data_IF_892089759608
#
_entry.id   IF_892089759608
#
_cell.length_a   1.000
_cell.length_b   1.000
_cell.length_c   1.000
_cell.angle_alpha   90.00
_cell.angle_beta   90.00
_cell.angle_gamma   90.00
#
_symmetry.space_group_name_H-M   'P 1'
#
loop_
_entity.id
_entity.type
_entity.pdbx_description
1 polymer ?
#
# COMPACT_ATOMS: atom_id res chain seq x y z
N UNK A 1 -9.76 -5.33 -14.68
CA UNK A 1 -9.55 -4.03 -13.95
C UNK A 1 -10.10 -2.99 -13.33
N UNK A 2 -9.80 -2.47 -12.43
CA UNK A 2 -11.01 -1.84 -11.55
C UNK A 2 -11.11 -0.61 -12.32
N UNK A 3 -10.02 0.26 -13.32
CA UNK A 3 -10.69 1.79 -13.82
C UNK A 3 -11.69 1.17 -14.60
N UNK A 4 -11.45 0.29 -15.54
CA UNK A 4 -12.29 0.01 -16.65
C UNK A 4 -13.94 -0.23 -15.99
N UNK A 5 -13.84 -0.91 -14.70
CA UNK A 5 -15.45 -0.74 -14.22
C UNK A 5 -16.06 0.31 -13.82
N UNK A 6 -14.82 1.10 -13.43
CA UNK A 6 -15.14 2.66 -12.83
C UNK A 6 -16.05 3.69 -14.05
N UNK A 7 -15.30 3.22 -15.35
CA UNK A 7 -15.54 3.97 -16.34
C UNK A 7 -16.74 3.06 -16.92
N UNK A 8 -16.78 2.39 -16.83
CA UNK A 8 -18.24 1.51 -17.33
C UNK A 8 -19.88 1.38 -16.71
N UNK A 9 -19.44 2.58 -15.83
CA UNK A 9 -20.63 2.33 -14.16
C UNK A 9 -22.16 2.44 -15.61
N UNK A 10 -22.02 3.54 -16.50
CA UNK A 10 -23.06 3.69 -17.50
C UNK A 10 -23.85 2.04 -18.11
N UNK A 11 -23.03 1.46 -18.09
CA UNK A 11 -23.53 -0.13 -18.57
C UNK A 11 -23.96 -0.74 -17.57
N UNK A 12 -23.77 -0.73 -16.36
CA UNK A 12 -24.63 -1.19 -14.98
C UNK A 12 -25.57 -0.31 -14.50
N UNK A 13 -25.46 0.66 -14.79
CA UNK A 13 -26.87 1.22 -14.62
C UNK A 13 -27.33 2.56 -15.31
N UNK A 14 -28.29 2.87 -15.52
CA UNK A 14 -28.96 3.47 -17.14
C UNK A 14 -29.15 4.79 -16.54
N UNK A 15 -29.51 4.84 -14.94
CA UNK A 15 -29.45 6.34 -14.61
C UNK A 15 -27.98 6.96 -14.26
N UNK A 16 -27.06 6.89 -14.88
CA UNK A 16 -25.45 7.19 -14.69
C UNK A 16 -25.02 7.27 -16.25
N UNK A 17 -24.85 8.79 -16.47
CA UNK A 17 -24.38 9.39 -17.76
C UNK A 17 -23.43 8.77 -18.03
N UNK A 18 -22.21 8.98 -17.54
CA UNK A 18 -20.77 9.40 -17.61
C UNK A 18 -20.37 9.44 -16.47
N UNK A 19 -18.82 8.45 -16.31
CA UNK A 19 -18.29 8.10 -15.27
C UNK A 19 -16.64 8.44 -15.83
N UNK A 20 -15.94 9.21 -15.04
CA UNK A 20 -14.78 9.78 -15.63
C UNK A 20 -13.86 9.10 -14.30
N UNK A 21 -12.67 7.99 -14.38
CA UNK A 21 -11.53 7.97 -13.29
C UNK A 21 -10.39 8.90 -13.18
N UNK A 22 -9.89 9.69 -12.07
CA UNK A 22 -8.65 10.07 -12.47
C UNK A 22 -8.18 9.15 -11.33
N UNK A 23 -7.33 8.26 -11.59
CA UNK A 23 -6.60 7.53 -10.85
C UNK A 23 -5.74 7.81 -10.27
N UNK A 24 -5.01 8.78 -10.29
CA UNK A 24 -3.46 9.48 -9.86
C UNK A 24 -4.32 9.95 -8.53
N UNK A 25 -5.56 10.92 -8.42
CA UNK A 25 -6.07 11.86 -7.46
C UNK A 25 -7.14 10.78 -6.68
N UNK A 26 -7.49 9.27 -7.16
CA UNK A 26 -8.20 8.34 -6.61
C UNK A 26 -9.55 9.45 -6.50
N UNK A 27 -9.84 9.74 -7.62
CA UNK A 27 -11.40 10.38 -7.77
C UNK A 27 -11.91 9.66 -8.76
N UNK A 28 -13.42 9.72 -8.52
CA UNK A 28 -13.97 9.01 -9.82
C UNK A 28 -15.27 10.50 -9.94
N UNK A 29 -15.46 11.09 -11.12
CA UNK A 29 -16.38 11.89 -11.79
C UNK A 29 -17.79 11.38 -12.25
N UNK A 30 -18.77 11.52 -11.42
CA UNK A 30 -20.09 10.84 -11.84
C UNK A 30 -21.29 11.49 -11.97
N UNK A 31 -21.81 11.65 -13.38
CA UNK A 31 -23.12 12.47 -13.44
C UNK A 31 -24.03 11.38 -13.86
N UNK A 32 -25.09 11.59 -13.17
CA UNK A 32 -26.22 10.59 -12.81
C UNK A 32 -27.02 11.76 -12.49
N UNK A 33 -28.60 10.70 -13.02
CA UNK A 33 -29.75 11.50 -13.10
C UNK A 33 -30.30 12.01 -11.85
N UNK A 34 -30.67 12.79 -11.12
CA UNK A 34 -30.89 13.59 -9.70
C UNK A 34 -32.26 13.10 -9.19
N UNK A 35 -33.32 12.78 -10.19
CA UNK A 35 -34.60 12.42 -10.57
C UNK A 35 -35.04 11.47 -10.03
N UNK A 36 -34.44 9.97 -10.78
CA UNK A 36 -33.58 9.05 -10.24
C UNK A 36 -33.09 7.73 -9.44
N UNK A 37 -32.09 8.99 -9.11
CA UNK A 37 -31.06 8.03 -8.65
C UNK A 37 -30.40 8.76 -7.23
N UNK A 38 -30.61 8.48 -6.27
CA UNK A 38 -30.31 9.25 -4.64
C UNK A 38 -29.05 9.12 -4.77
N UNK A 39 -28.19 10.28 -4.01
CA UNK A 39 -27.00 9.76 -3.77
C UNK A 39 -25.87 8.70 -3.06
N UNK A 40 -27.62 8.60 -2.15
CA UNK A 40 -26.80 7.41 -0.74
C UNK A 40 -26.77 6.06 -1.50
N UNK A 41 -27.94 5.87 -2.50
CA UNK A 41 -28.14 4.80 -3.43
C UNK A 41 -26.81 4.72 -4.39
N UNK A 42 -26.42 5.73 -5.04
CA UNK A 42 -25.46 5.41 -5.63
C UNK A 42 -23.70 5.47 -4.86
N UNK A 43 -23.93 5.54 -3.54
CA UNK A 43 -22.52 5.43 -2.83
C UNK A 43 -22.70 3.91 -2.34
N UNK A 44 -24.50 3.76 -1.69
CA UNK A 44 -24.09 1.99 -1.65
C UNK A 44 -23.98 1.02 -3.00
N UNK A 45 -24.22 1.61 -3.81
CA UNK A 45 -23.90 0.50 -5.37
C UNK A 45 -22.50 0.49 -5.22
N UNK A 46 -22.06 1.92 -5.31
CA UNK A 46 -19.97 1.61 -5.47
C UNK A 46 -19.71 1.29 -3.96
N UNK A 47 -20.35 1.02 -3.21
CA UNK A 47 -20.10 0.24 -1.91
C UNK A 47 -19.93 -1.18 -2.10
N UNK A 48 -21.31 -1.71 -2.73
CA UNK A 48 -21.56 -3.16 -3.24
C UNK A 48 -20.44 -3.68 -4.65
N UNK A 49 -19.79 -2.75 -5.28
CA UNK A 49 -18.70 -3.29 -6.21
C UNK A 49 -17.83 -3.22 -5.63
N UNK A 50 -17.22 -3.14 -4.11
CA UNK A 50 -16.27 -3.38 -3.72
C UNK A 50 -15.28 -1.65 -3.02
N UNK A 51 -16.09 -0.83 -3.69
CA UNK A 51 -15.53 1.21 -3.78
C UNK A 51 -15.94 1.60 -2.41
N UNK A 52 -15.88 1.96 -1.26
CA UNK A 52 -16.70 2.49 -0.37
C UNK A 52 -15.75 4.38 -0.68
N UNK A 53 -16.95 5.26 -1.01
CA UNK A 53 -16.82 6.32 -1.86
C UNK A 53 -16.98 7.14 -0.80
N UNK A 54 -15.92 7.90 -0.57
CA UNK A 54 -15.76 9.53 0.66
C UNK A 54 -16.21 10.68 -0.35
N UNK A 55 -18.06 11.03 0.19
CA UNK A 55 -18.66 12.20 -0.35
C UNK A 55 -17.33 13.60 0.41
N UNK A 56 -16.67 13.99 -0.70
CA UNK A 56 -16.09 15.37 -0.05
C UNK A 56 -16.82 16.59 -0.58
N UNK A 57 -17.61 16.89 -0.06
CA UNK A 57 -17.66 18.30 -0.19
C UNK A 57 -17.48 19.50 -0.11
N UNK A 58 -16.16 19.43 0.90
CA UNK A 58 -15.26 19.87 0.41
C UNK A 58 -13.85 20.10 -0.26
N UNK A 59 -14.02 20.83 -1.62
CA UNK A 59 -13.08 20.36 -2.61
C UNK A 59 -12.17 21.42 -2.23
N UNK A 60 -10.81 20.15 -2.52
CA UNK A 60 -9.49 20.81 -2.47
C UNK A 60 -8.99 21.74 -1.31
N UNK A 61 -8.25 21.24 -0.55
CA UNK A 61 -7.22 21.59 0.34
C UNK A 61 -6.84 20.54 1.40
N UNK A 62 -7.07 19.38 1.32
CA UNK A 62 -6.45 18.80 2.10
C UNK A 62 -4.87 18.22 1.13
N UNK A 63 -4.34 18.90 1.38
CA UNK A 63 -2.55 18.87 1.71
C UNK A 63 -2.85 17.36 1.41
N UNK A 64 -3.08 16.04 0.85
CA UNK A 64 -2.27 14.94 0.79
C UNK A 64 -1.23 15.05 2.10
N UNK A 65 -1.19 14.64 3.47
CA UNK A 65 0.02 14.03 4.18
C UNK A 65 1.03 13.02 2.89
N UNK A 66 1.38 13.32 2.71
CA UNK A 66 2.67 12.65 1.34
C UNK A 66 2.93 11.75 2.10
N UNK A 67 3.05 11.03 3.37
CA UNK A 67 3.21 9.91 4.15
C UNK A 67 2.52 9.66 4.95
N UNK A 68 1.83 8.55 4.99
CA UNK A 68 1.16 8.20 6.10
C UNK A 68 2.33 7.71 7.36
N UNK A 69 1.71 8.68 8.19
CA UNK A 69 3.01 8.34 9.39
C UNK A 69 3.05 6.65 9.77
N UNK A 70 2.08 6.56 9.45
CA UNK A 70 2.18 4.63 9.96
C UNK A 70 2.52 3.87 9.06
N UNK A 71 3.06 4.01 7.97
CA UNK A 71 3.95 3.10 6.92
C UNK A 71 5.32 3.57 7.21
N UNK A 72 5.59 4.94 7.38
CA UNK A 72 7.04 5.37 7.86
C UNK A 72 7.22 4.49 9.16
N UNK A 73 6.62 4.11 10.43
CA UNK A 73 7.23 4.23 11.34
C UNK A 73 7.14 2.42 10.85
N UNK A 74 6.37 1.59 10.51
CA UNK A 74 6.64 0.30 10.14
C UNK A 74 7.99 0.28 9.07
N UNK A 75 7.83 0.55 8.20
CA UNK A 75 9.20 0.91 7.93
C UNK A 75 10.78 1.20 8.64
N UNK A 76 10.64 2.06 9.78
CA UNK A 76 11.33 1.96 10.17
C UNK A 76 11.56 0.73 11.34
N UNK A 77 10.81 0.72 11.66
CA UNK A 77 10.95 -0.77 12.84
C UNK A 77 11.24 -2.03 11.29
N UNK A 78 11.20 -2.15 10.92
CA UNK A 78 11.68 -3.04 10.07
C UNK A 78 13.09 -2.94 9.11
N UNK A 79 13.61 -1.61 9.39
CA UNK A 79 15.24 -1.40 8.81
C UNK A 79 15.84 -1.21 10.39
N UNK A 80 15.05 -1.28 11.36
CA UNK A 80 15.85 -1.43 12.74
C UNK A 80 16.29 -3.03 12.72
N UNK A 81 15.23 -3.47 12.64
CA UNK A 81 15.28 -4.76 12.82
C UNK A 81 15.90 -5.64 12.10
N UNK A 82 16.10 -5.12 10.58
CA UNK A 82 16.79 -5.59 9.79
C UNK A 82 18.39 -5.39 10.22
N UNK A 83 18.69 -4.05 10.19
CA UNK A 83 20.08 -3.46 10.49
C UNK A 83 20.76 -4.51 12.06
N UNK A 84 20.00 -4.23 12.72
CA UNK A 84 20.52 -5.48 13.89
C UNK A 84 20.79 -7.07 13.60
N UNK A 85 19.54 -7.03 12.81
CA UNK A 85 19.22 -8.44 12.27
C UNK A 85 20.57 -8.79 11.66
N UNK A 86 21.29 -8.29 10.79
CA UNK A 86 22.47 -8.66 9.72
C UNK A 86 23.56 -8.64 10.86
N UNK A 87 23.74 -7.83 11.47
CA UNK A 87 24.82 -7.58 12.17
C UNK A 87 24.66 -8.60 13.33
N UNK A 88 23.94 -9.80 14.10
CA UNK A 88 23.57 -10.33 14.99
C UNK A 88 23.67 -12.08 14.41
N UNK A 89 23.45 -12.09 13.11
CA UNK A 89 23.59 -13.11 11.87
C UNK A 89 24.34 -13.14 11.61
N UNK A 90 25.88 -12.11 11.60
CA UNK A 90 27.09 -12.21 10.79
C UNK A 90 28.35 -13.39 11.59
N UNK A 91 28.22 -13.54 12.93
CA UNK A 91 28.98 -14.09 13.38
C UNK A 91 28.72 -16.02 13.05
N UNK A 92 27.85 -15.80 13.22
CA UNK A 92 27.36 -17.42 12.41
C UNK A 92 27.26 -17.61 11.14
N UNK A 93 27.24 -16.44 9.97
CA UNK A 93 27.63 -17.14 8.67
C UNK A 93 29.40 -16.91 8.51
N UNK A 94 29.82 -16.21 9.72
CA UNK A 94 31.38 -15.94 9.54
C UNK A 94 31.95 -17.61 9.95
N UNK A 95 31.31 -18.06 10.91
CA UNK A 95 31.64 -19.51 11.93
C UNK A 95 31.67 -20.82 10.14
N UNK A 96 30.35 -20.41 9.80
CA UNK A 96 30.32 -21.42 8.63
C UNK A 96 30.74 -21.05 7.80
N UNK A 97 31.38 -20.30 7.62
CA UNK A 97 31.91 -19.67 6.30
C UNK A 97 33.57 -20.43 6.50
N UNK A 98 34.31 -19.93 7.34
CA UNK A 98 35.53 -20.18 7.94
C UNK A 98 35.98 -21.60 8.53
N UNK A 99 35.05 -22.44 8.69
CA UNK A 99 34.70 -23.54 9.86
C UNK A 99 35.45 -23.50 11.02
N UNK A 100 35.48 -22.35 11.45
CA UNK A 100 35.78 -22.48 13.05
C UNK A 100 34.98 -22.24 13.52
N UNK A 101 34.60 -22.70 14.44
CA UNK A 101 33.69 -22.39 15.97
C UNK A 101 34.38 -22.05 16.92
N UNK A 102 34.65 -20.61 17.09
CA UNK A 102 34.98 -20.79 18.23
C UNK A 102 34.55 -21.02 19.59
N UNK A 103 34.72 -21.44 20.79
CA UNK A 103 34.02 -21.93 21.84
C UNK A 103 33.55 -20.26 22.50
N UNK A 104 33.52 -19.21 22.04
CA UNK A 104 33.01 -18.17 22.54
C UNK A 104 31.36 -18.40 21.87
N UNK A 105 31.54 -18.84 20.53
CA UNK A 105 30.46 -18.43 19.92
C UNK A 105 29.04 -19.89 19.95
N UNK A 106 29.87 -20.75 20.61
CA UNK A 106 28.84 -21.94 20.87
C UNK A 106 28.24 -21.77 22.33
N UNK A 107 28.41 -20.95 23.26
CA UNK A 107 27.90 -20.39 24.24
C UNK A 107 26.95 -19.16 24.26
N UNK A 108 27.26 -19.29 23.02
CA UNK A 108 26.18 -17.75 22.76
C UNK A 108 25.35 -17.63 21.57
N UNK A 109 25.41 -18.72 21.02
CA UNK A 109 24.56 -18.51 19.64
C UNK A 109 23.20 -18.73 20.10
N UNK A 110 22.58 -19.25 20.88
CA UNK A 110 21.36 -19.39 21.49
C UNK A 110 20.76 -17.83 21.79
N UNK A 111 21.34 -17.21 22.58
CA UNK A 111 21.45 -15.70 22.59
C UNK A 111 21.07 -15.28 21.31
N UNK A 112 21.89 -14.90 21.14
CA UNK A 112 21.91 -14.34 19.74
C UNK A 112 20.41 -14.69 18.47
N UNK A 113 20.06 -15.82 18.56
CA UNK A 113 18.82 -16.42 17.70
C UNK A 113 17.81 -16.10 18.08
N UNK A 114 17.74 -16.00 19.72
CA UNK A 114 16.56 -15.46 20.64
C UNK A 114 16.41 -13.79 20.04
N UNK A 115 17.59 -13.22 20.40
CA UNK A 115 17.47 -11.98 20.11
C UNK A 115 16.95 -11.39 18.48
N UNK A 116 17.46 -12.31 17.80
CA UNK A 116 16.88 -12.25 16.40
C UNK A 116 15.06 -12.47 15.79
N UNK A 117 14.64 -13.60 16.70
CA UNK A 117 13.84 -13.82 16.90
C UNK A 117 12.18 -13.18 17.53
N UNK A 118 12.67 -12.10 18.44
CA UNK A 118 12.88 -11.13 19.17
C UNK A 118 12.25 -9.62 18.45
N UNK A 119 12.92 -9.32 17.61
CA UNK A 119 13.42 -8.57 16.90
C UNK A 119 12.37 -8.74 15.50
N UNK A 120 12.23 -9.87 14.85
CA UNK A 120 11.88 -10.14 13.58
C UNK A 120 10.23 -10.09 13.95
N UNK A 121 9.91 -10.83 15.11
CA UNK A 121 8.25 -10.77 15.92
C UNK A 121 7.56 -9.65 15.57
N UNK A 122 8.07 -8.41 15.65
CA UNK A 122 7.18 -7.29 15.57
C UNK A 122 7.07 -6.59 14.24
N UNK A 123 8.65 -7.19 13.54
CA UNK A 123 8.19 -6.91 11.96
C UNK A 123 7.51 -7.13 11.08
N UNK A 124 6.75 -8.95 11.56
CA UNK A 124 5.80 -9.76 10.98
C UNK A 124 4.74 -9.34 11.41
N UNK A 125 4.43 -9.27 12.43
CA UNK A 125 2.65 -8.59 13.15
C UNK A 125 2.23 -7.17 13.05
N UNK A 126 3.50 -6.24 13.14
CA UNK A 126 3.13 -5.36 12.81
C UNK A 126 3.59 -4.62 11.65
N UNK A 127 4.41 -4.36 10.84
CA UNK A 127 4.71 -4.08 10.08
C UNK A 127 4.39 -4.28 8.52
N UNK A 128 4.44 -6.00 8.44
CA UNK A 128 3.42 -6.74 7.81
C UNK A 128 2.19 -6.78 8.03
N UNK A 129 1.48 -6.32 8.67
CA UNK A 129 -0.11 -5.98 8.74
C UNK A 129 -0.95 -5.99 7.86
N UNK A 130 -0.60 -4.78 6.82
CA UNK A 130 -1.27 -4.33 5.99
C UNK A 130 -1.24 -5.47 4.84
N UNK A 131 -0.32 -6.19 4.88
CA UNK A 131 -0.41 -7.44 3.53
C UNK A 131 -0.89 -8.27 4.12
N UNK A 132 -0.96 -8.80 5.54
CA UNK A 132 -2.27 -10.02 6.14
C UNK A 132 -3.31 -9.09 5.73
N UNK A 133 -4.05 -8.01 6.07
CA UNK A 133 -4.96 -7.63 5.75
C UNK A 133 -5.62 -7.88 4.59
N UNK A 134 -4.60 -7.33 3.58
CA UNK A 134 -5.13 -6.97 1.99
C UNK A 134 -4.92 -8.65 1.62
N UNK A 135 -4.42 -9.85 1.85
CA UNK A 135 -4.95 -11.52 1.57
C UNK A 135 -5.51 -11.29 2.08
N UNK A 136 -6.25 -11.58 3.14
CA UNK A 136 -7.33 -12.03 3.93
C UNK A 136 -8.44 -11.19 3.35
N UNK A 137 -8.76 -10.16 3.08
CA UNK A 137 -10.17 -9.95 2.62
C UNK A 137 -9.84 -10.18 0.93
N UNK A 138 -8.84 -10.48 -0.30
CA UNK A 138 -8.54 -11.18 -1.01
C UNK A 138 -8.87 -12.42 -1.09
N UNK A 139 -8.42 -13.60 -0.02
CA UNK A 139 -9.24 -14.45 -0.07
C UNK A 139 -10.87 -14.85 0.66
N UNK A 140 -11.07 -13.84 1.17
CA UNK A 140 -12.39 -13.87 1.72
C UNK A 140 -13.53 -13.96 0.68
N UNK A 141 -13.14 -12.83 -0.54
CA UNK A 141 -13.75 -12.49 -1.44
C UNK A 141 -13.79 -13.35 -2.97
N UNK A 142 -12.74 -14.46 -2.37
CA UNK A 142 -12.28 -15.22 -3.52
C UNK A 142 -11.77 -14.43 -4.81
N UNK A 143 -11.17 -13.79 -4.36
CA UNK A 143 -10.33 -12.68 -5.24
C UNK A 143 -8.36 -12.91 -5.23
N UNK A 144 -8.41 -13.58 -5.80
CA UNK A 144 -6.33 -13.65 -5.41
C UNK A 144 -5.59 -12.54 -5.79
N UNK A 145 -5.00 -11.16 -4.66
CA UNK A 145 -4.59 -10.68 -5.19
C UNK A 145 -2.66 -11.38 -4.41
N UNK A 146 -1.90 -9.72 -5.02
CA UNK A 146 -0.67 -10.30 -4.90
C UNK A 146 -0.37 -10.33 -3.80
N UNK A 147 -0.99 -9.21 -2.69
CA UNK A 147 -0.66 -9.55 -1.28
C UNK A 147 -0.48 -11.67 -0.77
N UNK A 148 -1.05 -12.01 -1.18
CA UNK A 148 -1.90 -13.60 -1.28
C UNK A 148 -0.09 -14.46 -1.33
N UNK A 149 0.75 -14.42 -2.08
CA UNK A 149 1.42 -15.05 -2.32
C UNK A 149 2.98 -14.41 -1.05
N UNK A 150 2.82 -13.75 -1.48
CA UNK A 150 3.67 -12.58 -0.18
C UNK A 150 3.77 -13.06 0.95
N UNK A 151 2.44 -12.96 1.77
CA UNK A 151 1.87 -13.38 2.75
C UNK A 151 2.37 -15.02 3.35
N UNK A 152 2.12 -15.55 2.09
CA UNK A 152 2.30 -16.98 2.32
C UNK A 152 4.17 -17.22 2.44
N UNK A 153 4.78 -16.51 1.44
CA UNK A 153 5.92 -16.54 2.21
C UNK A 153 6.70 -16.27 2.88
N UNK A 154 6.13 -14.65 3.45
CA UNK A 154 6.34 -14.61 4.90
C UNK A 154 5.65 -15.70 6.16
N UNK A 155 4.96 -15.96 6.15
CA UNK A 155 4.37 -16.95 7.00
C UNK A 155 5.45 -18.75 6.84
N UNK A 156 6.20 -18.96 5.73
CA UNK A 156 6.63 -19.79 5.47
C UNK A 156 7.96 -19.70 5.78
N UNK A 157 8.44 -18.49 5.42
CA UNK A 157 10.19 -18.27 5.92
C UNK A 157 10.43 -18.15 8.46
N UNK A 158 9.09 -17.18 7.86
CA UNK A 158 9.17 -17.06 9.62
C UNK A 158 8.57 -18.43 10.33
N UNK A 159 8.08 -19.31 10.07
CA UNK A 159 7.46 -20.55 10.33
C UNK A 159 8.78 -21.54 10.14
N UNK A 160 9.68 -21.35 9.33
CA UNK A 160 10.72 -22.44 8.62
C UNK A 160 11.62 -22.02 10.05
N UNK A 161 11.91 -20.24 10.14
CA UNK A 161 13.05 -20.00 11.14
C UNK A 161 13.00 -20.35 12.08
N UNK A 162 11.59 -20.39 12.36
CA UNK A 162 11.60 -20.44 14.32
C UNK A 162 11.48 -22.49 14.25
N UNK A 163 11.71 -23.47 13.06
CA UNK A 163 11.55 -24.38 13.60
C UNK A 163 13.18 -24.89 13.88
N UNK A 164 13.87 -24.23 12.67
CA UNK A 164 15.38 -24.08 12.67
C UNK A 164 16.16 -23.63 14.03
N UNK A 165 15.35 -22.62 14.63
CA UNK A 165 15.80 -22.35 16.02
C UNK A 165 15.53 -22.97 17.06
N UNK A 166 14.80 -23.63 17.25
CA UNK A 166 13.66 -24.81 17.79
C UNK A 166 14.75 -26.09 17.94
N UNK A 167 14.61 -26.56 16.71
CA UNK A 167 15.56 -27.84 16.52
C UNK A 167 17.40 -27.88 16.68
N UNK A 168 17.56 -26.17 16.88
CA UNK A 168 19.05 -26.05 16.70
C UNK A 168 19.69 -26.40 15.61
N UNK A 169 18.96 -26.46 14.00
CA UNK A 169 19.42 -27.28 13.19
C UNK A 169 19.93 -25.68 11.91
N UNK A 170 19.77 -24.93 12.57
CA UNK A 170 20.32 -23.25 11.78
C UNK A 170 19.94 -21.93 12.52
N UNK A 171 20.63 -21.21 11.70
CA UNK A 171 20.18 -19.33 12.67
C UNK A 171 18.10 -19.05 12.55
N UNK A 172 18.06 -19.80 11.35
CA UNK A 172 16.51 -19.30 10.47
C UNK A 172 17.04 -18.12 9.49
N UNK A 173 16.07 -17.73 9.01
CA UNK A 173 15.70 -16.55 7.91
C UNK A 173 15.08 -15.05 8.78
N UNK A 174 15.74 -14.78 9.78
CA UNK A 174 14.99 -13.47 10.10
C UNK A 174 15.77 -12.60 9.97
N UNK A 175 16.90 -12.14 9.51
CA UNK A 175 17.49 -11.18 8.95
C UNK A 175 17.00 -10.75 7.64
N UNK A 176 16.54 -11.96 7.00
CA UNK A 176 16.54 -11.70 5.30
C UNK A 176 15.13 -11.84 5.59
N UNK A 177 13.84 -12.16 6.74
CA UNK A 177 12.69 -11.77 6.48
C UNK A 177 12.51 -10.19 6.72
N UNK A 178 13.64 -9.54 7.57
CA UNK A 178 13.01 -8.59 7.76
C UNK A 178 13.64 -7.32 6.84
N UNK A 179 14.26 -7.62 6.08
CA UNK A 179 15.51 -7.17 4.96
C UNK A 179 14.05 -7.20 3.97
N UNK A 180 13.64 -8.31 3.87
CA UNK A 180 12.26 -8.62 2.51
C UNK A 180 11.22 -7.55 2.77
N UNK A 181 10.59 -7.93 3.93
CA UNK A 181 9.78 -6.26 4.89
C UNK A 181 10.27 -5.24 4.53
N UNK A 182 11.08 -4.81 4.53
CA UNK A 182 12.06 -3.44 5.10
C UNK A 182 12.00 -3.06 3.18
N UNK A 183 12.37 -3.62 2.56
CA UNK A 183 12.69 -3.17 1.02
C UNK A 183 11.45 -3.41 0.61
N UNK A 184 10.05 -4.12 0.68
CA UNK A 184 8.96 -4.08 0.15
C UNK A 184 7.90 -2.69 0.58
N UNK A 185 8.39 -2.47 2.48
CA UNK A 185 7.52 -1.19 2.92
C UNK A 185 8.11 0.42 1.86
N UNK A 186 9.93 0.22 1.91
CA UNK A 186 10.58 1.22 1.01
C UNK A 186 9.51 1.62 -0.52
N UNK A 187 9.24 0.40 -0.97
CA UNK A 187 8.94 0.00 -2.32
C UNK A 187 7.76 1.04 -2.02
N UNK A 188 6.99 0.72 -1.37
CA UNK A 188 5.45 0.99 -1.35
C UNK A 188 5.24 2.61 -1.03
N UNK A 189 6.89 2.94 -0.04
CA UNK A 189 7.01 4.81 -0.18
C UNK A 189 7.27 5.41 -1.47
N UNK A 190 8.31 4.79 -2.20
CA UNK A 190 8.61 5.66 -3.40
C UNK A 190 7.56 5.09 -4.19
N UNK A 191 6.51 4.41 -4.35
CA UNK A 191 5.40 4.09 -5.17
C UNK A 191 4.84 5.22 -5.03
N UNK A 192 4.32 5.55 -3.89
CA UNK A 192 2.99 6.57 -3.28
C UNK A 192 3.50 8.21 -3.38
N UNK A 193 5.21 8.37 -3.21
CA UNK A 193 6.28 9.84 -3.66
C UNK A 193 6.11 9.83 -4.84
N UNK A 194 6.03 8.64 -6.04
CA UNK A 194 6.10 8.94 -7.30
C UNK A 194 4.73 9.21 -8.00
N UNK A 195 3.74 8.70 -7.28
CA UNK A 195 2.48 9.09 -7.83
C UNK A 195 1.84 10.38 -7.48
N UNK A 196 2.00 10.72 -6.20
CA UNK A 196 1.88 12.20 -5.35
C UNK A 196 2.62 13.16 -6.51
N UNK A 197 4.49 12.80 -7.32
CA UNK A 197 4.87 14.07 -7.97
C UNK A 197 4.03 14.14 -9.63
N UNK A 198 3.95 13.06 -9.92
CA UNK A 198 3.21 12.35 -11.34
C UNK A 198 1.60 13.14 -11.14
N UNK A 199 1.22 13.87 -10.09
CA UNK A 199 -0.63 13.97 -9.51
C UNK A 199 -0.13 15.57 -9.90
N UNK A 200 0.80 16.13 -8.96
CA UNK A 200 1.11 17.33 -9.23
C UNK A 200 1.03 18.15 -11.02
N UNK A 201 2.27 17.60 -10.90
CA UNK A 201 2.48 17.97 -12.70
C UNK A 201 1.27 18.12 -13.58
N UNK A 202 -0.20 17.59 -12.91
CA UNK A 202 -0.94 17.46 -14.37
C UNK A 202 -2.43 18.69 -13.43
N UNK A 203 -1.93 19.38 -12.93
CA UNK A 203 -3.27 20.50 -12.59
C UNK A 203 -2.86 21.46 -13.63
N UNK A 204 -3.57 21.42 -15.01
CA UNK A 204 -3.32 21.89 -15.83
C UNK A 204 -4.56 23.19 -15.55
N UNK A 205 -5.47 22.73 -15.07
CA UNK A 205 -6.98 23.81 -14.56
C UNK A 205 -6.51 24.82 -14.50
N UNK A 206 -5.11 25.39 -13.59
CA UNK A 206 -5.11 26.39 -13.01
C UNK A 206 -4.69 27.04 -13.55
N UNK A 207 -4.38 26.88 -15.10
CA UNK A 207 -3.85 28.20 -16.76
C UNK A 207 -4.95 28.05 -17.53
N UNK A 208 -6.11 27.33 -16.95
CA UNK A 208 -7.17 27.98 -18.49
C UNK A 208 -8.08 29.19 -18.06
N UNK A 209 -7.77 30.31 -18.07
CA UNK A 209 -9.01 30.99 -17.73
C UNK A 209 -10.34 30.85 -17.81
N UNK A 210 -11.03 30.84 -16.82
CA UNK A 210 -12.30 30.57 -16.98
C UNK A 210 -13.03 31.25 -17.29
N UNK A 211 -12.82 32.59 -18.04
CA UNK A 211 -13.70 33.48 -19.09
C UNK A 211 -13.81 33.10 -20.57
N UNK A 212 -15.16 32.97 -20.34
CA UNK A 212 -15.67 32.20 -21.91
C UNK A 212 -16.01 33.85 -22.71
N UNK A 213 -15.85 34.51 -23.43
CA UNK A 213 -16.54 35.68 -24.24
C UNK A 213 -17.43 34.59 -24.95
N UNK A 214 -19.28 35.02 -24.68
CA UNK A 214 -19.52 34.56 -25.85
C UNK A 214 -20.52 35.97 -26.82
N UNK A 215 -20.67 35.65 -27.30
CA UNK A 215 -20.72 36.96 -28.43
C UNK A 215 -22.14 36.51 -28.98
N UNK A 216 -22.80 37.37 -28.91
CA UNK A 216 -24.63 36.98 -29.20
C UNK A 216 -24.94 37.64 -30.99
N UNK A 217 -25.78 36.78 -31.29
CA UNK A 217 -26.17 37.41 -32.74
C UNK A 217 -26.00 39.14 -33.06
N UNK A 218 -26.24 40.33 -32.19
CA UNK A 218 -25.96 41.33 -32.03
C UNK A 218 -24.42 41.74 -32.03
N UNK A 219 -24.11 40.97 -31.65
CA UNK A 219 -22.20 41.29 -31.98
C UNK A 219 -21.73 42.24 -30.58
N UNK A 220 -23.04 41.79 -29.34
CA UNK A 220 -22.53 42.25 -27.91
C UNK A 220 -21.85 40.75 -27.08
N UNK A 221 -20.56 41.52 -26.58
CA UNK A 221 -20.10 40.47 -26.12
C UNK A 221 -19.85 40.38 -24.13
N UNK A 222 -20.00 39.56 -24.25
CA UNK A 222 -20.46 39.17 -22.44
C UNK A 222 -19.76 38.05 -22.06
N UNK A 223 -18.72 38.52 -20.91
CA UNK A 223 -18.11 37.67 -20.34
C UNK A 223 -18.45 36.81 -19.19
N UNK A 224 -18.55 35.50 -19.47
CA UNK A 224 -19.36 34.59 -18.70
C UNK A 224 -17.83 33.83 -17.64
N UNK A 225 -18.19 34.14 -16.28
CA UNK A 225 -17.37 33.34 -15.76
C UNK A 225 -17.34 31.82 -15.27
#
# INVERSE_FOLDING_TARGET
SCIWLLESLHTLNPNIHYSLVNFTRKNVQISFNHNELKLSDLAKFLTNLGYKPVVNLETAERKEEFLDKTLVVKMAIAGFAFGNGMFFSYPEYAADVMGTTDYWWENYKHLFRFIMFLLATPVVFYSASDYFKSAWFGLKNKIVNIDVPIVLGILMLYGRSIYEVVTDYGAGYFDTLCGLLFFMLMGKIFQKRTYSALSYDRDYKSFYPIAVTKVDFNGKQDHIL
#
